data_IF_559026339681
#
_entry.id   IF_559026339681
#
_cell.length_a   1.000
_cell.length_b   1.000
_cell.length_c   1.000
_cell.angle_alpha   90.00
_cell.angle_beta   90.00
_cell.angle_gamma   90.00
#
_symmetry.space_group_name_H-M   'P 1'
#
loop_
_entity.id
_entity.type
_entity.pdbx_description
1 polymer ?
#
# COMPACT_ATOMS: atom_id res chain seq x y z
N UNK A 1 1.34 5.03 13.76
CA UNK A 1 -0.23 5.91 13.78
C UNK A 1 -0.15 7.32 13.07
N UNK A 2 -0.64 7.43 11.83
CA UNK A 2 -0.36 8.88 11.56
C UNK A 2 -1.52 9.90 11.25
N UNK A 3 -1.69 10.74 10.43
CA UNK A 3 -2.51 11.68 10.11
C UNK A 3 -3.20 11.41 8.74
N UNK A 4 -3.72 9.91 8.70
CA UNK A 4 -4.65 9.35 7.50
C UNK A 4 -3.56 8.79 6.71
N UNK A 5 -4.31 7.85 5.91
CA UNK A 5 -3.70 6.92 4.95
C UNK A 5 -2.49 7.99 4.14
N UNK A 6 -3.00 9.01 3.60
CA UNK A 6 -1.86 9.38 2.62
C UNK A 6 -0.88 10.20 3.19
N UNK A 7 -0.45 10.12 4.80
CA UNK A 7 0.59 10.12 5.58
C UNK A 7 1.67 9.23 5.98
N UNK A 8 0.71 8.04 5.79
CA UNK A 8 1.52 6.81 6.05
C UNK A 8 1.91 6.26 4.48
N UNK A 9 1.46 6.35 3.47
CA UNK A 9 2.28 6.25 2.43
C UNK A 9 3.24 7.57 2.06
N UNK A 10 3.09 8.38 2.15
CA UNK A 10 4.04 9.52 2.10
C UNK A 10 5.24 8.98 2.98
N UNK A 11 5.28 8.67 4.34
CA UNK A 11 6.40 7.96 5.34
C UNK A 11 6.69 7.16 4.60
N UNK A 12 6.00 5.46 4.13
CA UNK A 12 6.80 4.96 3.47
C UNK A 12 7.63 5.27 2.14
N UNK A 13 7.25 6.29 1.10
CA UNK A 13 7.49 6.38 0.23
C UNK A 13 8.96 6.97 0.64
N UNK A 14 9.21 8.06 1.53
CA UNK A 14 10.63 8.60 2.08
C UNK A 14 11.83 7.61 2.81
N UNK A 15 10.65 6.45 3.49
CA UNK A 15 11.25 5.52 4.07
C UNK A 15 12.32 4.56 3.12
N UNK A 16 11.70 3.98 1.92
CA UNK A 16 11.37 2.90 0.61
C UNK A 16 12.29 3.36 -0.53
N UNK A 17 12.04 4.88 -1.02
CA UNK A 17 12.56 5.08 -2.39
C UNK A 17 13.81 5.52 -2.47
N UNK A 18 14.25 5.78 -2.86
CA UNK A 18 16.05 6.73 -3.34
C UNK A 18 15.76 6.92 -4.85
N UNK A 19 16.43 7.96 -5.00
CA UNK A 19 16.14 8.46 -6.51
C UNK A 19 17.34 7.56 -7.59
N UNK A 20 16.36 7.45 -8.71
CA UNK A 20 16.68 5.95 -9.40
C UNK A 20 15.83 4.95 -9.41
N UNK A 21 15.47 4.59 -8.46
CA UNK A 21 14.40 3.77 -7.80
C UNK A 21 13.44 3.44 -8.65
N UNK A 22 12.77 2.40 -9.35
CA UNK A 22 11.66 1.98 -10.24
C UNK A 22 10.45 1.26 -9.02
N UNK A 23 9.87 1.93 -9.16
CA UNK A 23 8.45 1.32 -8.00
C UNK A 23 7.26 0.80 -9.40
N UNK A 24 7.16 -0.49 -9.23
CA UNK A 24 5.94 -1.02 -10.06
C UNK A 24 4.65 -1.24 -9.46
N UNK A 25 3.60 -0.01 -9.91
CA UNK A 25 2.08 -0.66 -9.97
C UNK A 25 0.98 -0.59 -10.75
N UNK A 26 -0.18 -0.92 -10.52
CA UNK A 26 -0.96 -1.31 -11.45
C UNK A 26 -1.66 -0.05 -12.41
N UNK A 27 -2.30 -0.11 -13.72
CA UNK A 27 -2.57 1.19 -14.46
C UNK A 27 -3.59 0.82 -14.90
N UNK A 28 -5.17 1.11 -14.29
CA UNK A 28 -5.14 2.27 -13.58
C UNK A 28 -4.41 2.25 -12.20
N UNK A 29 -4.22 3.10 -11.46
CA UNK A 29 -4.30 2.99 -9.94
C UNK A 29 -4.39 4.50 -9.31
N UNK A 30 -4.49 4.90 -8.21
CA UNK A 30 -4.42 6.34 -7.30
C UNK A 30 -3.66 7.22 -7.95
N UNK A 31 -4.07 8.00 -8.31
CA UNK A 31 -3.21 9.28 -8.72
C UNK A 31 -2.05 9.49 -7.98
N UNK A 32 -2.21 9.75 -6.77
CA UNK A 32 -1.48 9.90 -5.42
C UNK A 32 -0.15 9.57 -5.70
N UNK A 33 -0.37 7.87 -5.48
CA UNK A 33 1.34 7.05 -5.88
C UNK A 33 2.19 7.52 -6.50
N UNK A 34 1.96 8.06 -7.74
CA UNK A 34 3.25 8.53 -8.27
C UNK A 34 3.54 9.43 -7.81
N UNK A 35 3.04 10.43 -8.01
CA UNK A 35 3.31 11.71 -7.01
C UNK A 35 4.30 11.52 -5.50
N UNK A 36 3.89 10.81 -5.05
CA UNK A 36 4.55 10.50 -3.66
C UNK A 36 5.85 9.85 -3.78
N UNK A 37 6.02 8.94 -4.91
CA UNK A 37 7.26 7.98 -5.83
C UNK A 37 8.23 9.34 -5.85
N UNK A 38 7.83 9.81 -6.80
CA UNK A 38 8.37 10.64 -7.80
C UNK A 38 8.90 12.14 -6.87
N UNK A 39 8.22 12.21 -5.76
CA UNK A 39 8.75 13.52 -4.71
C UNK A 39 10.23 12.70 -4.24
N UNK A 40 10.52 11.54 -4.38
CA UNK A 40 11.70 11.28 -3.55
C UNK A 40 12.67 10.91 -4.35
N UNK A 41 12.17 11.12 -6.05
CA UNK A 41 13.15 10.68 -7.10
C UNK A 41 13.08 9.65 -7.59
N UNK A 42 12.16 8.82 -6.91
CA UNK A 42 12.07 7.55 -7.84
C UNK A 42 11.10 7.47 -9.13
N UNK A 43 11.11 6.53 -10.26
CA UNK A 43 9.93 6.69 -11.08
C UNK A 43 8.96 5.19 -11.02
N UNK A 44 7.69 5.56 -11.68
CA UNK A 44 6.66 4.52 -11.70
C UNK A 44 6.81 4.14 -13.03
N UNK A 45 7.06 2.92 -12.83
CA UNK A 45 6.80 1.41 -13.73
C UNK A 45 5.12 0.78 -13.95
N UNK A 46 4.77 0.94 -15.15
CA UNK A 46 3.01 0.82 -14.86
C UNK A 46 3.39 -0.82 -15.58
N UNK A 47 2.37 -1.41 -14.64
CA UNK A 47 1.91 -2.77 -15.39
C UNK A 47 0.45 -2.82 -15.84
N UNK A 48 0.37 -2.79 -16.74
CA UNK A 48 -1.16 -2.58 -17.67
C UNK A 48 -1.96 -3.59 -17.54
N UNK A 49 -2.79 -3.42 -17.17
CA UNK A 49 -4.16 -3.92 -16.68
C UNK A 49 -5.38 -3.88 -17.64
N UNK A 50 -6.31 -5.01 -17.80
CA UNK A 50 -7.18 -4.62 -18.62
C UNK A 50 -8.30 -4.93 -17.77
N UNK A 51 -9.85 -5.21 -18.73
CA UNK A 51 -11.05 -5.77 -18.40
C UNK A 51 -11.19 -7.54 -17.97
N UNK A 52 -9.99 -8.28 -18.42
CA UNK A 52 -10.01 -9.22 -18.39
C UNK A 52 -8.99 -9.79 -16.95
N UNK A 53 -8.29 -9.13 -16.40
CA UNK A 53 -7.81 -9.11 -14.90
C UNK A 53 -8.33 -8.41 -14.12
N UNK A 54 -9.79 -7.90 -14.64
CA UNK A 54 -10.60 -6.91 -13.46
C UNK A 54 -9.96 -5.44 -13.24
N UNK A 55 -8.93 -5.23 -13.91
CA UNK A 55 -8.40 -4.17 -13.92
C UNK A 55 -7.09 -4.29 -12.70
N UNK A 56 -6.87 -5.43 -12.44
CA UNK A 56 -5.69 -5.74 -11.53
C UNK A 56 -4.37 -6.63 -11.60
N UNK A 57 -3.24 -5.90 -11.39
CA UNK A 57 -2.19 -7.08 -11.66
C UNK A 57 -2.17 -8.17 -10.99
N UNK A 58 -1.48 -8.51 -11.81
CA UNK A 58 -1.53 -10.58 -11.39
C UNK A 58 0.52 -10.52 -11.45
N UNK A 59 0.90 -11.89 -11.21
CA UNK A 59 2.41 -11.85 -10.98
C UNK A 59 3.20 -11.84 -12.20
N UNK A 60 2.60 -12.17 -13.73
CA UNK A 60 3.18 -12.30 -14.99
C UNK A 60 3.00 -10.41 -15.13
N UNK A 61 2.01 -9.64 -15.22
CA UNK A 61 1.90 -8.20 -15.32
C UNK A 61 3.22 -7.72 -14.32
N UNK A 62 3.01 -7.86 -13.17
CA UNK A 62 4.14 -7.49 -12.32
C UNK A 62 5.96 -8.12 -12.33
N UNK A 63 5.86 -9.30 -13.28
CA UNK A 63 7.16 -9.67 -13.63
C UNK A 63 7.78 -8.86 -14.51
N UNK A 64 6.82 -9.23 -15.85
CA UNK A 64 6.80 -8.18 -16.95
C UNK A 64 6.93 -6.59 -16.87
N UNK A 65 6.82 -6.21 -16.02
CA UNK A 65 6.74 -4.53 -15.40
C UNK A 65 8.48 -4.49 -14.92
N UNK A 66 8.90 -5.81 -14.33
CA UNK A 66 10.29 -5.73 -13.46
C UNK A 66 11.24 -5.15 -13.92
N UNK A 67 12.29 -4.05 -13.38
CA UNK A 67 13.42 -3.48 -14.33
C UNK A 67 14.39 -3.98 -12.94
N UNK A 68 15.60 -3.92 -13.53
CA UNK A 68 16.68 -4.01 -12.09
C UNK A 68 17.01 -2.70 -11.29
N UNK A 69 15.93 -2.17 -11.59
CA UNK A 69 16.18 -0.65 -10.59
C UNK A 69 14.88 -0.43 -9.65
N UNK A 70 14.15 -1.82 -9.88
CA UNK A 70 12.88 -2.01 -8.97
C UNK A 70 13.28 -2.32 -7.78
N UNK A 71 12.82 -1.43 -6.91
CA UNK A 71 12.70 -1.58 -5.68
C UNK A 71 11.92 -2.18 -4.69
N UNK A 72 10.88 -1.47 -5.38
CA UNK A 72 9.27 -1.84 -4.36
C UNK A 72 8.66 -1.98 -5.52
N UNK A 73 7.24 -2.57 -4.99
CA UNK A 73 5.72 -3.01 -5.27
C UNK A 73 5.07 -2.48 -4.96
N UNK A 74 3.71 -1.37 -5.46
CA UNK A 74 3.14 -1.12 -4.24
C UNK A 74 1.43 -1.47 -4.95
N UNK A 75 0.77 -2.44 -4.32
CA UNK A 75 -0.30 -2.79 -4.86
C UNK A 75 -1.72 -1.98 -3.71
N UNK A 76 -2.96 -2.38 -4.19
CA UNK A 76 -4.29 -1.89 -3.78
C UNK A 76 -5.08 -2.53 -3.90
N UNK A 77 -5.67 -2.93 -2.61
CA UNK A 77 -6.51 -4.44 -2.64
C UNK A 77 -7.71 -3.83 -1.43
N UNK A 78 -9.02 -3.85 -1.84
CA UNK A 78 -9.76 -3.29 -3.02
C UNK A 78 -9.16 -1.84 -3.57
N UNK A 79 -8.59 -1.93 -4.93
CA UNK A 79 -8.01 -0.85 -5.58
C UNK A 79 -9.15 0.61 -6.11
N UNK A 80 -8.63 1.48 -5.18
CA UNK A 80 -9.25 2.66 -6.16
C UNK A 80 -8.51 3.11 -7.44
N UNK A 81 -8.87 3.13 -8.89
CA UNK A 81 -10.00 3.32 -9.13
C UNK A 81 -11.44 2.34 -9.27
N UNK A 82 -10.83 1.78 -9.34
CA UNK A 82 -11.79 0.35 -9.94
C UNK A 82 -12.20 -0.79 -8.94
N UNK A 83 -12.22 -0.12 -7.46
CA UNK A 83 -13.28 -1.15 -6.64
C UNK A 83 -12.94 -2.69 -6.76
N UNK A 84 -12.14 -3.39 -7.75
CA UNK A 84 -11.66 -4.90 -7.37
C UNK A 84 -10.52 -4.69 -6.62
N UNK A 85 -10.76 -5.90 -6.19
CA UNK A 85 -9.78 -6.62 -5.67
C UNK A 85 -8.60 -7.33 -6.07
N UNK A 86 -7.28 -7.69 -5.48
CA UNK A 86 -6.59 -8.83 -5.87
C UNK A 86 -6.88 -10.23 -5.27
N UNK A 87 -6.58 -11.26 -6.18
CA UNK A 87 -7.44 -12.40 -5.47
C UNK A 87 -6.41 -13.01 -4.70
N UNK A 88 -6.71 -13.23 -3.42
CA UNK A 88 -5.99 -13.31 -2.25
C UNK A 88 -4.26 -14.21 -2.48
N UNK A 89 -4.28 -15.38 -3.02
CA UNK A 89 -3.27 -15.95 -3.87
C UNK A 89 -2.78 -15.76 -4.82
N UNK A 90 -3.12 -14.99 -5.70
CA UNK A 90 -2.23 -14.37 -6.62
C UNK A 90 -1.54 -12.58 -5.25
N UNK A 91 -2.58 -11.90 -4.76
CA UNK A 91 -1.38 -11.16 -4.22
C UNK A 91 -0.42 -11.85 -3.24
N UNK A 92 -0.50 -13.24 -2.54
CA UNK A 92 0.70 -13.70 -1.95
C UNK A 92 1.59 -14.26 -3.00
N UNK A 93 1.33 -14.40 -4.14
CA UNK A 93 2.51 -14.78 -5.35
C UNK A 93 3.17 -13.71 -6.08
N UNK A 94 2.21 -11.92 -6.14
CA UNK A 94 3.03 -10.78 -6.23
C UNK A 94 3.83 -10.47 -5.18
N UNK A 95 4.00 -10.59 -3.92
CA UNK A 95 4.60 -10.21 -2.36
C UNK A 95 5.61 -11.52 -2.49
N UNK A 96 5.20 -13.06 -2.94
CA UNK A 96 6.75 -13.66 -2.69
C UNK A 96 7.70 -13.34 -4.30
N UNK A 97 7.35 -13.09 -5.16
CA UNK A 97 8.26 -12.39 -6.10
C UNK A 97 8.78 -11.01 -5.76
N UNK A 98 8.19 -10.35 -4.97
CA UNK A 98 9.48 -8.93 -4.81
C UNK A 98 10.09 -9.27 -3.29
N UNK A 99 9.59 -10.37 -3.02
CA UNK A 99 10.28 -11.11 -1.65
C UNK A 99 11.86 -11.54 -2.31
N UNK A 100 11.98 -12.30 -3.25
CA UNK A 100 12.55 -12.98 -4.17
C UNK A 100 13.54 -12.44 -4.53
N UNK A 101 13.26 -11.07 -5.27
CA UNK A 101 13.96 -10.14 -5.64
C UNK A 101 14.61 -8.79 -4.19
N UNK A 102 14.51 -9.03 -3.31
CA UNK A 102 14.72 -7.91 -2.34
C UNK A 102 13.95 -6.86 -2.39
N UNK A 103 12.54 -6.99 -2.43
CA UNK A 103 11.98 -5.44 -3.49
C UNK A 103 11.16 -4.90 -2.24
N UNK A 104 10.40 -3.99 -1.80
CA UNK A 104 9.40 -3.68 -0.84
C UNK A 104 8.31 -4.15 -1.24
N UNK A 105 7.02 -4.61 -0.53
CA UNK A 105 5.50 -4.88 -0.82
C UNK A 105 4.72 -4.26 -0.13
N UNK A 106 4.18 -3.00 -0.61
CA UNK A 106 3.26 -1.78 -0.37
C UNK A 106 2.57 -2.08 -0.30
N UNK A 107 1.18 -2.75 0.83
CA UNK A 107 -0.21 -3.18 0.33
C UNK A 107 -1.47 -1.72 0.99
N UNK A 108 -1.71 -1.10 0.37
CA UNK A 108 -2.72 -0.37 0.25
C UNK A 108 -3.93 -1.10 0.86
N UNK A 109 -4.26 -1.21 1.96
CA UNK A 109 -5.52 -2.32 2.55
C UNK A 109 -6.64 -1.07 3.05
N UNK A 110 -6.59 0.23 2.83
CA UNK A 110 -7.54 1.21 3.27
C UNK A 110 -8.83 0.50 2.90
N UNK A 111 -9.32 0.05 1.62
CA UNK A 111 -11.19 -0.86 1.42
C UNK A 111 -10.98 -1.90 2.01
N UNK A 112 -9.73 -2.76 2.60
CA UNK A 112 -10.31 -4.04 3.06
C UNK A 112 -11.33 -4.50 3.87
N UNK A 113 -11.87 -3.81 4.32
CA UNK A 113 -13.53 -4.09 5.66
C UNK A 113 -14.28 -3.45 4.39
N UNK A 114 -13.82 -2.75 3.50
CA UNK A 114 -15.49 -2.81 2.46
C UNK A 114 -15.61 -3.70 0.83
N UNK A 115 -14.59 -4.53 1.33
CA UNK A 115 -14.13 -5.36 0.12
C UNK A 115 -15.28 -6.66 0.14
N UNK A 116 -15.92 -6.85 -0.98
CA UNK A 116 -17.03 -8.27 -0.89
C UNK A 116 -16.13 -9.66 -0.50
N UNK A 117 -16.61 -10.48 -0.24
CA UNK A 117 -16.47 -11.57 0.59
C UNK A 117 -16.12 -12.40 -0.83
N UNK A 118 -15.44 -13.57 -0.97
CA UNK A 118 -14.72 -14.20 -1.89
C UNK A 118 -15.82 -14.93 -2.80
N UNK A 119 -15.35 -15.93 -3.63
CA UNK A 119 -16.58 -16.75 -4.27
C UNK A 119 -17.23 -17.51 -2.81
N UNK A 120 -16.70 -18.22 -1.84
CA UNK A 120 -16.78 -18.66 -0.94
C UNK A 120 -17.71 -18.59 -0.02
N UNK A 121 -18.25 -17.19 0.06
CA UNK A 121 -18.62 -15.92 1.15
C UNK A 121 -17.34 -15.80 2.51
N UNK A 122 -15.96 -16.06 2.24
CA UNK A 122 -15.00 -15.83 3.07
C UNK A 122 -14.83 -13.86 3.01
N UNK A 123 -14.32 -13.63 4.47
CA UNK A 123 -13.87 -12.26 4.52
C UNK A 123 -12.86 -11.85 3.35
N UNK A 124 -12.59 -10.77 2.97
CA UNK A 124 -11.08 -10.21 2.78
C UNK A 124 -10.30 -10.92 3.55
N UNK A 125 -8.93 -10.72 3.41
CA UNK A 125 -7.83 -11.36 4.22
C UNK A 125 -6.68 -10.15 3.66
N UNK A 126 -6.21 -9.91 4.88
CA UNK A 126 -4.76 -9.15 4.44
C UNK A 126 -3.69 -9.88 3.92
N UNK A 127 -2.57 -9.45 3.71
CA UNK A 127 -1.48 -9.74 2.60
C UNK A 127 -0.57 -10.26 4.53
N UNK A 128 -0.71 -9.41 5.54
CA UNK A 128 0.10 -10.14 6.90
C UNK A 128 0.04 -11.53 7.09
N UNK A 129 -1.17 -12.03 6.21
CA UNK A 129 -1.57 -13.85 6.80
C UNK A 129 -0.17 -14.24 5.88
N UNK A 130 0.73 -14.33 4.61
CA UNK A 130 1.24 -14.60 3.96
C UNK A 130 2.41 -13.84 3.71
N UNK A 131 2.18 -12.87 4.14
CA UNK A 131 3.64 -12.04 4.79
C UNK A 131 3.35 -10.81 5.51
N UNK A 132 3.85 -11.40 6.83
CA UNK A 132 3.85 -10.25 7.62
C UNK A 132 5.09 -9.56 7.75
N UNK A 133 6.37 -9.27 6.53
CA UNK A 133 7.27 -8.52 6.49
C UNK A 133 6.77 -7.41 5.53
N UNK A 134 5.45 -7.31 4.79
CA UNK A 134 4.93 -6.28 3.89
C UNK A 134 4.45 -5.31 4.79
N UNK A 135 4.39 -4.08 4.00
CA UNK A 135 4.09 -2.72 4.08
C UNK A 135 2.92 -2.62 4.50
N UNK A 136 1.80 -2.13 5.24
CA UNK A 136 0.55 -2.13 4.68
C UNK A 136 -0.03 -0.88 5.34
N UNK A 137 -1.11 -0.74 4.38
CA UNK A 137 -1.34 1.04 4.79
C UNK A 137 -2.85 1.10 4.96
N UNK A 138 -3.23 1.78 6.15
CA UNK A 138 -4.84 1.32 6.28
C UNK A 138 -5.23 2.63 7.01
N UNK A 139 -6.23 3.00 7.33
CA UNK A 139 -7.09 4.29 8.03
C UNK A 139 -8.61 3.86 8.76
N UNK A 140 -9.19 4.88 9.05
CA UNK A 140 -10.35 5.08 9.73
C UNK A 140 -11.28 6.14 8.56
N UNK A 141 -10.18 6.41 7.56
CA UNK A 141 -11.16 7.16 6.48
C UNK A 141 -12.65 6.44 5.82
N UNK A 142 -12.25 5.34 5.56
CA UNK A 142 -13.14 4.08 4.95
C UNK A 142 -14.43 3.68 5.41
N UNK A 143 -13.90 2.32 5.89
CA UNK A 143 -15.03 2.03 6.71
C UNK A 143 -15.32 2.41 8.03
N UNK A 144 -14.69 3.20 8.74
CA UNK A 144 -15.42 3.66 9.73
C UNK A 144 -16.20 5.13 9.71
N UNK A 145 -16.34 5.50 8.39
CA UNK A 145 -16.42 6.81 7.82
C UNK A 145 -15.98 7.84 8.40
N UNK A 146 -14.96 7.81 8.97
CA UNK A 146 -14.27 9.04 9.90
C UNK A 146 -13.24 9.83 9.00
N UNK A 147 -13.53 10.32 7.49
CA UNK A 147 -12.55 10.72 6.54
C UNK A 147 -11.82 12.19 6.80
N UNK A 148 -12.93 13.01 7.36
CA UNK A 148 -12.33 14.03 8.01
C UNK A 148 -11.51 14.31 9.46
N UNK A 149 -11.65 13.32 9.77
CA UNK A 149 -10.71 13.00 11.54
C UNK A 149 -9.22 12.73 10.76
N UNK A 150 -8.98 12.26 9.50
CA UNK A 150 -7.71 12.40 9.34
C UNK A 150 -6.60 11.43 10.60
N UNK A 151 -7.55 10.26 11.02
CA UNK A 151 -6.41 9.01 11.34
C UNK A 151 -6.46 7.83 10.07
N UNK A 152 -4.81 7.46 10.65
CA UNK A 152 -4.76 5.92 9.58
C UNK A 152 -3.38 6.00 10.46
N UNK A 153 -3.13 4.60 10.03
CA UNK A 153 -2.20 3.24 10.47
C UNK A 153 -0.53 3.16 9.43
N UNK A 154 0.34 2.88 9.53
CA UNK A 154 1.13 2.14 8.63
C UNK A 154 1.68 0.69 9.47
N UNK A 155 1.65 -0.16 8.90
CA UNK A 155 1.99 -1.49 9.79
C UNK A 155 3.21 -1.67 8.98
N UNK A 156 4.77 -2.20 9.72
CA UNK A 156 5.79 -2.07 8.45
C UNK A 156 6.54 -3.16 9.46
N UNK A 157 7.53 -3.64 8.75
CA UNK A 157 8.63 -4.15 9.22
C UNK A 157 9.72 -3.32 9.99
N UNK A 158 10.22 -4.61 11.04
CA UNK A 158 11.19 -3.94 12.22
C UNK A 158 12.14 -3.14 12.17
N UNK A 159 12.67 -3.21 10.56
CA UNK A 159 13.54 -2.42 10.40
C UNK A 159 13.15 -1.02 9.81
N UNK A 160 11.82 -0.68 9.09
CA UNK A 160 11.37 0.50 8.94
C UNK A 160 11.12 1.34 9.79
N UNK A 161 10.43 0.56 11.43
CA UNK A 161 9.66 1.27 12.13
C UNK A 161 10.68 2.46 12.65
N UNK A 162 12.07 2.43 13.30
CA UNK A 162 12.62 3.59 14.13
C UNK A 162 13.07 4.47 12.64
N UNK A 163 13.46 4.75 10.97
CA UNK A 163 13.19 5.03 10.55
C UNK A 163 12.14 5.71 10.03
N UNK A 164 10.89 5.14 10.18
CA UNK A 164 9.92 6.07 10.20
C UNK A 164 9.28 6.98 10.95
N UNK A 165 9.00 6.32 12.50
CA UNK A 165 9.28 7.41 13.46
C UNK A 165 9.78 8.62 13.10
N UNK A 166 11.35 8.83 13.19
CA UNK A 166 11.66 9.96 13.37
C UNK A 166 11.47 10.56 11.75
N UNK A 167 11.02 9.73 10.71
CA UNK A 167 10.41 10.85 9.57
C UNK A 167 9.21 11.19 10.29
N UNK A 168 8.60 10.93 10.90
CA UNK A 168 6.65 11.15 11.38
C UNK A 168 6.96 12.46 11.92
N UNK A 169 8.09 12.39 13.00
CA UNK A 169 8.44 13.69 14.08
C UNK A 169 8.59 14.98 13.44
N UNK A 170 9.53 14.91 12.16
CA UNK A 170 9.68 15.54 11.60
C UNK A 170 8.53 16.18 10.86
N UNK A 171 8.03 15.54 10.41
CA UNK A 171 6.93 15.81 8.87
C UNK A 171 5.72 16.49 9.86
N UNK A 172 4.95 15.71 11.24
CA UNK A 172 4.17 16.44 11.23
C UNK A 172 4.03 15.98 12.96
N UNK A 173 4.79 15.62 13.63
CA UNK A 173 5.10 15.15 15.39
C UNK A 173 4.10 13.61 15.56
N UNK A 174 2.78 14.28 15.73
CA UNK A 174 2.47 13.01 15.65
C UNK A 174 0.61 13.32 14.92
N UNK A 175 -0.34 12.41 15.10
CA UNK A 175 -2.14 12.03 15.08
C UNK A 175 -2.52 12.77 16.26
N UNK A 176 -3.62 13.57 16.30
CA UNK A 176 -3.62 14.44 16.86
C UNK A 176 -4.87 13.37 18.05
N UNK A 177 -4.69 14.11 19.32
CA UNK A 177 -4.50 12.92 20.75
C UNK A 177 -6.27 12.60 20.59
N UNK A 178 -6.88 13.64 20.55
CA UNK A 178 -8.61 13.50 20.43
C UNK A 178 -8.77 12.68 19.97
N UNK A 179 -8.57 12.93 18.01
CA UNK A 179 -8.78 11.58 17.17
C UNK A 179 -8.23 9.91 17.21
N UNK A 180 -6.89 10.41 18.34
CA UNK A 180 -6.64 8.82 18.76
C UNK A 180 -7.54 8.44 19.45
N UNK A 181 -8.55 9.21 20.86
CA UNK A 181 -9.42 8.82 21.59
C UNK A 181 -10.41 8.27 21.18
N UNK A 182 -10.79 9.24 20.07
CA UNK A 182 -12.33 8.89 19.60
C UNK A 182 -12.74 7.54 18.58
N UNK A 183 -11.16 6.79 18.26
CA UNK A 183 -10.99 5.70 17.45
C UNK A 183 -10.83 4.56 18.01
N UNK A 184 -10.67 5.01 19.93
CA UNK A 184 -10.87 3.92 20.68
C UNK A 184 -12.36 3.71 21.12
N UNK A 185 -12.82 4.51 20.80
CA UNK A 185 -14.54 4.19 21.44
C UNK A 185 -15.46 3.50 20.22
#
# INVERSE_FOLDING_TARGET
>A
VTTGASSALLLVAAATTQAGDDVVIADPSYPCNRQLVETYGGRIVLAPTSPASRYQMDRAAAEAAWTPQTSAVMLATPSNPTGTSIPFEELASICALARERSAWRIVDEIYLGLADPDEDGAPARTVLETDPEAIVINSFSKYFGMTGWRLGWAILPEELVAPAENLAVNYFLCASTPIQQAALA
#
